data_IF_360817657003
#
_entry.id   IF_360817657003
#
_cell.length_a   1.000
_cell.length_b   1.000
_cell.length_c   1.000
_cell.angle_alpha   90.00
_cell.angle_beta   90.00
_cell.angle_gamma   90.00
#
_symmetry.space_group_name_H-M   'P 1'
#
loop_
_entity.id
_entity.type
_entity.pdbx_description
1 polymer ?
#
# COMPACT_ATOMS: atom_id res chain seq x y z
N UNK A 1 -40.01 -42.56 -38.27
CA UNK A 1 -39.51 -42.12 -36.71
C UNK A 1 -38.34 -42.50 -36.06
N UNK A 2 -37.51 -42.36 -36.38
CA UNK A 2 -35.93 -42.67 -36.45
C UNK A 2 -35.38 -41.12 -35.89
N UNK A 3 -35.30 -39.74 -36.11
CA UNK A 3 -34.41 -38.46 -35.96
C UNK A 3 -35.54 -38.17 -34.27
N UNK A 4 -35.92 -38.35 -33.90
CA UNK A 4 -36.64 -37.51 -32.70
C UNK A 4 -35.42 -37.79 -31.55
N UNK A 5 -35.54 -39.43 -31.56
CA UNK A 5 -34.71 -40.25 -30.59
C UNK A 5 -33.13 -39.80 -30.30
N UNK A 6 -32.41 -39.24 -31.39
CA UNK A 6 -31.02 -38.75 -31.59
C UNK A 6 -30.81 -37.40 -31.13
N UNK A 7 -31.75 -36.65 -31.35
CA UNK A 7 -31.84 -35.11 -31.18
C UNK A 7 -31.86 -35.24 -29.43
N UNK A 8 -32.29 -35.95 -28.47
CA UNK A 8 -31.86 -35.77 -27.18
C UNK A 8 -30.30 -36.00 -26.65
N UNK A 9 -29.51 -37.16 -27.40
CA UNK A 9 -28.61 -37.09 -27.21
C UNK A 9 -27.19 -36.29 -27.06
N UNK A 10 -27.70 -35.35 -28.30
CA UNK A 10 -27.25 -34.25 -28.85
C UNK A 10 -27.34 -33.23 -27.96
N UNK A 11 -28.54 -32.69 -26.93
CA UNK A 11 -28.28 -32.03 -26.28
C UNK A 11 -27.76 -31.99 -24.96
N UNK A 12 -27.73 -33.85 -24.50
CA UNK A 12 -27.60 -33.98 -23.42
C UNK A 12 -25.48 -33.72 -23.72
N UNK A 13 -24.98 -34.39 -24.59
CA UNK A 13 -23.71 -34.45 -25.14
C UNK A 13 -23.04 -33.20 -24.71
N UNK A 14 -24.06 -31.97 -25.28
CA UNK A 14 -23.73 -30.36 -25.62
C UNK A 14 -23.75 -29.86 -23.93
N UNK A 15 -25.13 -30.21 -23.21
CA UNK A 15 -24.83 -29.87 -21.88
C UNK A 15 -23.45 -30.04 -21.06
N UNK A 16 -23.24 -32.04 -21.09
CA UNK A 16 -22.24 -31.79 -20.87
C UNK A 16 -20.31 -31.08 -21.39
N UNK A 17 -20.51 -30.45 -22.17
CA UNK A 17 -18.84 -29.73 -22.56
C UNK A 17 -19.38 -28.73 -22.15
N UNK A 18 -21.00 -28.04 -21.66
CA UNK A 18 -20.60 -26.49 -20.79
C UNK A 18 -19.91 -26.91 -19.64
N UNK A 19 -20.65 -28.15 -19.18
CA UNK A 19 -20.14 -28.11 -17.67
C UNK A 19 -18.97 -28.43 -17.42
N UNK A 20 -18.25 -29.10 -18.40
CA UNK A 20 -16.80 -29.08 -18.20
C UNK A 20 -15.81 -28.24 -18.60
N UNK A 21 -16.41 -27.22 -19.15
CA UNK A 21 -15.90 -26.33 -20.07
C UNK A 21 -15.48 -25.14 -19.23
N UNK A 22 -16.17 -24.55 -18.16
CA UNK A 22 -15.59 -23.32 -16.79
C UNK A 22 -14.50 -23.78 -16.57
N UNK A 23 -13.82 -25.21 -16.48
CA UNK A 23 -12.55 -24.69 -15.93
C UNK A 23 -10.84 -24.31 -17.09
N UNK A 24 -11.47 -23.12 -17.60
CA UNK A 24 -10.10 -22.29 -18.13
C UNK A 24 -9.33 -21.35 -17.11
N UNK A 25 -8.67 -21.52 -16.84
CA UNK A 25 -7.72 -20.68 -16.34
C UNK A 25 -7.78 -19.03 -17.07
N UNK A 26 -8.65 -19.00 -15.89
CA UNK A 26 -8.50 -16.72 -16.73
C UNK A 26 -7.18 -16.59 -16.48
N UNK A 27 -6.69 -15.53 -17.33
CA UNK A 27 -5.26 -14.87 -17.35
C UNK A 27 -4.91 -14.17 -15.91
N UNK A 28 -3.98 -15.11 -15.19
CA UNK A 28 -3.79 -14.10 -14.17
C UNK A 28 -3.15 -12.70 -15.00
N UNK A 29 -4.64 -12.05 -14.53
CA UNK A 29 -4.23 -10.49 -14.78
C UNK A 29 -3.94 -9.92 -13.43
N UNK A 30 -3.13 -8.59 -13.18
CA UNK A 30 -3.42 -7.92 -11.98
C UNK A 30 -4.55 -7.29 -12.19
N UNK A 31 -5.26 -7.67 -11.01
CA UNK A 31 -6.89 -7.20 -10.52
C UNK A 31 -6.83 -5.55 -11.22
N UNK A 32 -7.44 -4.66 -11.14
CA UNK A 32 -7.42 -3.21 -11.42
C UNK A 32 -7.16 -2.48 -10.28
N UNK A 33 -7.53 -3.14 -9.58
CA UNK A 33 -7.26 -2.60 -7.20
C UNK A 33 -6.20 -3.29 -7.42
N UNK A 34 -5.13 -3.88 -7.93
CA UNK A 34 -4.00 -4.12 -7.06
C UNK A 34 -3.21 -3.11 -7.15
N UNK A 35 -2.76 -2.91 -5.25
CA UNK A 35 -2.17 -1.97 -4.85
C UNK A 35 -2.86 -0.57 -4.31
N UNK A 36 -4.29 -0.92 -4.22
CA UNK A 36 -5.28 0.05 -3.64
C UNK A 36 -5.46 0.16 -2.19
N UNK A 37 -5.11 -1.36 -1.38
CA UNK A 37 -4.90 -1.43 -0.15
C UNK A 37 -3.82 -0.62 0.64
N UNK A 38 -2.29 -0.46 0.01
CA UNK A 38 -1.55 0.04 0.02
C UNK A 38 -1.50 1.63 -0.34
N UNK A 39 -2.26 1.78 -0.88
CA UNK A 39 -2.82 3.84 -1.33
C UNK A 39 -3.39 4.02 -0.14
N UNK A 40 -4.73 3.43 0.10
CA UNK A 40 -5.60 3.77 1.15
C UNK A 40 -5.24 3.52 2.42
N UNK A 41 -4.08 2.44 2.55
CA UNK A 41 -2.95 2.71 3.65
C UNK A 41 -2.25 4.26 4.05
N UNK A 42 -2.21 4.05 3.16
CA UNK A 42 -0.91 5.54 3.19
C UNK A 42 -2.07 6.67 3.36
N UNK A 43 -3.17 6.76 2.32
CA UNK A 43 -4.07 7.95 2.87
C UNK A 43 -4.62 8.25 4.21
N UNK A 44 -4.72 7.12 4.76
CA UNK A 44 -5.28 7.24 6.52
C UNK A 44 -3.85 7.32 6.94
N UNK A 45 -2.60 7.03 6.85
CA UNK A 45 -1.11 7.63 7.89
C UNK A 45 -0.92 8.92 7.31
N UNK A 46 -1.54 9.34 6.29
CA UNK A 46 -1.33 10.73 5.37
C UNK A 46 -1.85 12.03 6.30
N UNK A 47 -1.21 12.33 7.11
CA UNK A 47 -2.17 14.04 7.63
C UNK A 47 -2.49 15.22 6.47
N UNK A 48 -1.59 15.06 5.69
CA UNK A 48 -1.81 16.20 4.34
C UNK A 48 -1.57 15.59 3.25
N UNK A 49 -2.39 14.79 2.75
CA UNK A 49 -1.96 14.11 1.28
C UNK A 49 -1.74 15.06 -0.30
N UNK A 50 -2.27 16.34 0.10
CA UNK A 50 -1.91 17.62 -0.98
C UNK A 50 -0.39 18.06 -0.46
N UNK A 51 -0.04 17.83 0.62
CA UNK A 51 1.70 18.18 0.96
C UNK A 51 2.48 17.61 -0.41
N UNK A 52 2.23 16.62 -0.91
CA UNK A 52 3.40 16.00 -1.60
C UNK A 52 3.28 17.08 -3.51
N UNK A 53 1.89 18.06 -3.51
CA UNK A 53 1.95 18.79 -5.01
C UNK A 53 2.37 20.14 -4.28
N UNK A 54 2.53 20.51 -3.18
CA UNK A 54 3.00 21.56 -2.89
C UNK A 54 4.56 21.98 -2.70
N UNK A 55 4.49 22.51 -3.88
CA UNK A 55 6.38 23.37 -4.39
C UNK A 55 6.71 24.60 -3.80
N UNK A 56 5.82 24.93 -2.78
CA UNK A 56 6.47 26.19 -2.13
C UNK A 56 7.42 25.58 -1.27
N UNK A 57 8.59 26.54 -1.22
CA UNK A 57 9.97 26.13 -0.27
C UNK A 57 9.21 25.98 1.52
N UNK A 58 9.11 25.44 2.38
CA UNK A 58 9.18 25.56 3.89
C UNK A 58 10.18 26.48 4.31
N UNK A 59 9.57 28.13 4.24
CA UNK A 59 10.28 29.32 4.75
C UNK A 59 10.82 29.75 5.96
N UNK A 60 10.13 28.41 6.73
CA UNK A 60 10.46 28.62 8.54
C UNK A 60 9.87 27.15 9.21
N UNK A 61 10.69 26.80 9.61
CA UNK A 61 10.71 25.99 10.65
C UNK A 61 10.48 26.52 11.99
N UNK A 62 9.34 26.13 12.29
CA UNK A 62 8.78 26.68 13.79
C UNK A 62 8.39 26.42 14.86
N UNK A 63 8.43 26.74 16.10
CA UNK A 63 8.45 25.45 17.54
C UNK A 63 9.49 25.32 18.13
N UNK A 64 9.63 24.96 19.62
CA UNK A 64 10.80 24.35 20.01
C UNK A 64 11.50 23.17 19.55
N UNK A 65 10.84 22.53 18.69
CA UNK A 65 11.11 21.41 18.35
C UNK A 65 12.63 21.73 17.36
N UNK A 66 12.65 22.66 16.02
CA UNK A 66 12.84 23.13 14.99
C UNK A 66 14.09 24.22 15.77
N UNK A 67 13.92 25.11 16.61
CA UNK A 67 15.11 25.65 17.26
C UNK A 67 16.09 25.00 18.23
N UNK A 68 15.94 23.60 18.86
CA UNK A 68 16.59 22.62 19.28
C UNK A 68 17.25 21.69 18.25
N UNK A 69 16.55 21.41 17.22
CA UNK A 69 17.73 21.57 16.12
C UNK A 69 18.55 21.79 15.46
N UNK A 70 18.33 23.17 15.50
CA UNK A 70 19.32 24.34 14.84
C UNK A 70 20.33 24.42 15.57
N UNK A 71 20.25 24.63 16.88
CA UNK A 71 21.25 24.63 18.00
C UNK A 71 22.27 23.42 17.97
N UNK A 72 21.36 22.22 18.21
CA UNK A 72 22.19 21.37 18.13
C UNK A 72 23.07 20.93 16.62
N UNK A 73 22.67 21.67 15.74
CA UNK A 73 23.37 21.48 14.25
C UNK A 73 24.47 22.55 13.63
N UNK A 74 24.47 24.08 15.03
CA UNK A 74 25.76 24.58 15.28
C UNK A 74 26.41 24.31 16.38
N UNK A 75 26.32 23.61 17.08
CA UNK A 75 26.76 23.29 18.20
C UNK A 75 27.57 22.05 17.47
N UNK A 76 27.45 21.39 16.72
CA UNK A 76 28.15 20.15 16.28
C UNK A 76 29.76 20.39 15.00
N UNK A 77 29.53 21.99 15.12
CA UNK A 77 30.60 22.67 14.35
C UNK A 77 31.99 22.94 15.37
N UNK A 78 30.97 22.96 16.92
CA UNK A 78 32.02 23.58 17.75
C UNK A 78 33.12 22.55 18.26
N UNK A 79 34.28 23.00 18.17
CA UNK A 79 35.53 22.02 18.30
C UNK A 79 35.37 21.70 19.85
N UNK A 80 35.06 20.84 20.38
CA UNK A 80 34.98 19.93 21.92
C UNK A 80 33.44 19.11 22.52
N UNK A 81 32.85 19.90 21.60
CA UNK A 81 31.01 18.72 21.83
C UNK A 81 31.20 17.68 21.35
N UNK A 82 31.45 16.56 22.53
CA UNK A 82 30.78 15.25 22.81
C UNK A 82 28.93 15.23 22.49
N UNK A 83 28.54 15.27 21.32
CA UNK A 83 27.09 15.52 21.72
C UNK A 83 26.83 14.13 22.09
N UNK A 84 26.27 13.87 22.88
CA UNK A 84 25.62 12.76 23.98
C UNK A 84 24.14 12.53 23.24
N UNK A 85 24.24 12.10 22.13
CA UNK A 85 22.55 11.67 21.56
C UNK A 85 22.09 10.52 22.11
N UNK A 86 21.09 10.75 23.02
CA UNK A 86 20.28 9.78 23.84
C UNK A 86 19.44 9.88 22.68
N UNK A 87 19.59 8.99 21.93
CA UNK A 87 18.68 7.70 20.92
C UNK A 87 17.44 7.10 21.85
N UNK A 88 16.28 7.80 22.53
CA UNK A 88 14.92 7.17 23.24
C UNK A 88 14.14 6.55 21.97
N UNK A 89 14.61 5.59 22.25
CA UNK A 89 14.25 3.91 20.78
C UNK A 89 12.72 3.85 22.17
N UNK A 90 11.80 4.76 22.08
CA UNK A 90 10.44 4.22 22.52
C UNK A 90 9.77 2.63 22.04
N UNK A 91 10.74 1.76 22.81
CA UNK A 91 10.28 0.37 22.11
C UNK A 91 8.69 0.21 22.97
N UNK A 92 7.68 0.18 22.83
CA UNK A 92 6.64 0.24 23.09
C UNK A 92 6.66 -1.49 23.21
N UNK A 93 6.43 -1.66 24.87
CA UNK A 93 5.74 -2.96 25.21
C UNK A 93 4.91 -3.67 24.62
N UNK A 94 4.08 -3.62 23.51
CA UNK A 94 3.04 -4.92 23.05
C UNK A 94 3.53 -6.02 23.36
N UNK A 95 2.75 -6.90 24.48
CA UNK A 95 3.00 -8.17 24.82
C UNK A 95 2.84 -8.50 25.95
N UNK A 96 1.20 -8.78 26.98
CA UNK A 96 0.65 -8.68 27.46
C UNK A 96 -0.72 -9.77 26.97
#
# INVERSE_FOLDING_TARGET
>A
MRRRRNSGILWAAAGITVFLGGCAPSPITLHPDFGRSVTMAKEHQTLSPEASANLTPVTHLHGTAASKTMEAYEQSFEPGQEVTQKVGILVSPSGQ
#
